data_IF_774144203484
#
_entry.id   IF_774144203484
#
_cell.length_a   1.000
_cell.length_b   1.000
_cell.length_c   1.000
_cell.angle_alpha   90.00
_cell.angle_beta   90.00
_cell.angle_gamma   90.00
#
_symmetry.space_group_name_H-M   'P 1'
#
loop_
_entity.id
_entity.type
_entity.pdbx_description
1 polymer ?
#
# COMPACT_ATOMS: atom_id res chain seq x y z
N UNK A 1 -19.18 0.62 -11.37
CA UNK A 1 -18.06 1.30 -11.08
C UNK A 1 -17.34 0.62 -9.79
N UNK A 2 -15.93 0.58 -10.09
CA UNK A 2 -14.99 -0.15 -8.88
C UNK A 2 -14.53 1.05 -8.57
N UNK A 3 -14.00 0.89 -7.46
CA UNK A 3 -13.13 1.89 -6.86
C UNK A 3 -12.00 1.19 -5.79
N UNK A 4 -10.62 1.47 -5.87
CA UNK A 4 -9.29 0.80 -5.85
C UNK A 4 -8.41 1.60 -4.92
N UNK A 5 -7.90 1.45 -3.80
CA UNK A 5 -6.98 2.10 -3.14
C UNK A 5 -5.75 1.11 -2.68
N UNK A 6 -4.96 1.90 -2.79
CA UNK A 6 -3.60 0.80 -2.38
C UNK A 6 -3.77 1.73 -1.38
N UNK A 7 -2.92 1.43 -0.32
CA UNK A 7 -2.56 2.34 0.86
C UNK A 7 -1.27 1.45 1.81
N UNK A 8 -0.70 2.43 2.24
CA UNK A 8 0.15 1.52 3.27
C UNK A 8 0.38 2.52 4.93
N UNK A 9 0.39 2.04 6.26
CA UNK A 9 0.95 2.31 6.93
C UNK A 9 2.10 1.76 7.96
N UNK A 10 3.29 2.44 8.10
CA UNK A 10 3.63 1.40 9.35
C UNK A 10 3.26 2.16 10.69
N UNK A 11 3.34 1.15 11.21
CA UNK A 11 2.63 1.18 12.98
C UNK A 11 2.95 0.03 13.31
N UNK A 12 3.49 -0.20 14.70
CA UNK A 12 3.67 -1.38 15.37
C UNK A 12 1.93 -2.04 15.89
N UNK A 13 2.19 -3.34 15.32
CA UNK A 13 1.08 -3.81 15.54
C UNK A 13 1.29 -5.21 16.00
N UNK A 14 0.25 -5.80 16.85
CA UNK A 14 0.25 -6.33 18.45
C UNK A 14 -1.31 -7.52 17.68
N UNK A 15 -0.73 -8.91 17.90
CA UNK A 15 -1.98 -9.85 17.79
C UNK A 15 -2.31 -10.22 16.42
N UNK A 16 -1.17 -10.14 15.34
CA UNK A 16 -1.45 -10.14 13.95
C UNK A 16 -2.61 -11.67 13.59
N UNK A 17 -2.45 -12.63 14.57
CA UNK A 17 -3.12 -13.76 13.74
C UNK A 17 -4.88 -13.11 14.02
N UNK A 18 -4.78 -12.51 15.30
CA UNK A 18 -5.83 -11.97 15.08
C UNK A 18 -6.78 -11.22 14.43
N UNK A 19 -5.73 -10.36 14.47
CA UNK A 19 -6.42 -8.90 13.46
C UNK A 19 -6.26 -9.43 11.73
N UNK A 20 -5.50 -10.77 11.30
CA UNK A 20 -5.56 -11.39 9.55
C UNK A 20 -7.03 -11.94 10.10
N UNK A 21 -7.67 -12.40 10.86
CA UNK A 21 -8.77 -12.94 11.26
C UNK A 21 -10.10 -11.82 10.86
N UNK A 22 -10.18 -10.76 11.65
CA UNK A 22 -10.96 -9.59 11.79
C UNK A 22 -10.92 -9.08 10.54
N UNK A 23 -9.77 -8.80 9.67
CA UNK A 23 -9.66 -7.99 8.38
C UNK A 23 -10.38 -9.15 7.40
N UNK A 24 -10.06 -10.33 7.24
CA UNK A 24 -10.72 -11.30 6.30
C UNK A 24 -12.03 -11.38 6.74
N UNK A 25 -12.84 -11.93 8.14
CA UNK A 25 -14.37 -11.12 8.12
C UNK A 25 -15.35 -10.37 7.86
N UNK A 26 -14.40 -8.56 8.05
CA UNK A 26 -14.41 -7.28 7.68
C UNK A 26 -14.62 -7.59 6.02
N UNK A 27 -13.31 -8.12 4.96
CA UNK A 27 -13.66 -7.95 3.82
C UNK A 27 -14.54 -9.05 3.24
N UNK A 28 -14.64 -10.33 3.69
CA UNK A 28 -15.73 -11.09 3.20
C UNK A 28 -17.42 -9.94 2.75
N UNK A 29 -17.34 -10.01 4.88
CA UNK A 29 -19.12 -9.30 4.95
C UNK A 29 -19.62 -7.55 3.68
N UNK A 30 -18.41 -7.02 3.40
CA UNK A 30 -18.09 -5.96 2.23
C UNK A 30 -17.97 -5.85 0.99
N UNK A 31 -18.15 -7.49 0.84
CA UNK A 31 -17.29 -8.15 -0.61
C UNK A 31 -16.05 -7.01 -1.35
N UNK A 32 -14.84 -7.14 -0.30
CA UNK A 32 -13.84 -6.29 -0.78
C UNK A 32 -12.75 -7.58 -1.21
N UNK A 33 -12.21 -7.19 -2.48
CA UNK A 33 -11.41 -8.00 -3.33
C UNK A 33 -9.71 -7.22 -3.16
N UNK A 34 -8.91 -7.97 -3.49
CA UNK A 34 -7.43 -7.31 -3.32
C UNK A 34 -6.51 -8.09 -2.21
N UNK A 35 -5.44 -7.51 -1.93
CA UNK A 35 -4.33 -8.20 -1.29
C UNK A 35 -3.95 -7.19 0.39
N UNK A 36 -4.25 -7.54 1.43
CA UNK A 36 -3.64 -6.82 2.23
C UNK A 36 -2.22 -7.72 2.93
N UNK A 37 -1.26 -7.35 3.44
CA UNK A 37 0.06 -7.55 4.03
C UNK A 37 -0.19 -6.83 5.02
N UNK A 38 0.10 -7.73 6.42
CA UNK A 38 -0.29 -7.19 7.92
C UNK A 38 1.63 -8.04 8.19
N UNK A 39 2.25 -7.06 9.00
CA UNK A 39 3.19 -7.16 9.90
C UNK A 39 3.26 -6.93 10.80
N UNK A 40 4.25 -7.01 12.12
CA UNK A 40 4.47 -6.58 13.19
C UNK A 40 4.52 -4.68 13.09
N UNK A 41 5.44 -4.69 11.90
CA UNK A 41 5.33 -3.19 11.79
C UNK A 41 4.57 -2.04 11.03
N UNK A 42 3.81 -2.69 10.20
CA UNK A 42 2.34 -2.46 9.67
C UNK A 42 1.73 -3.07 8.84
N UNK A 43 0.75 -2.52 8.01
CA UNK A 43 -0.29 -3.10 6.61
C UNK A 43 0.53 -2.04 5.85
N UNK A 44 -0.04 -2.58 4.45
CA UNK A 44 0.17 -2.34 2.82
C UNK A 44 -0.45 -3.21 2.09
N UNK A 45 -1.25 -2.41 1.21
CA UNK A 45 -2.36 -3.00 0.57
C UNK A 45 -3.03 -2.55 -0.76
N UNK A 46 -3.43 -3.40 -1.12
CA UNK A 46 -3.93 -2.99 -2.77
C UNK A 46 -5.87 -3.74 -2.44
N UNK A 47 -6.84 -2.94 -2.49
CA UNK A 47 -8.04 -3.37 -2.38
C UNK A 47 -9.40 -2.31 -3.07
N UNK A 48 -10.21 -3.25 -3.52
CA UNK A 48 -11.15 -2.53 -4.29
C UNK A 48 -12.74 -3.28 -3.92
N UNK A 49 -13.38 -2.16 -4.18
CA UNK A 49 -15.07 -2.18 -4.34
C UNK A 49 -15.65 -1.23 -4.80
N UNK A 50 -17.15 -1.28 -4.38
CA UNK A 50 -18.08 -0.33 -4.83
C UNK A 50 -17.54 0.79 -3.69
N UNK A 51 -17.54 2.48 -4.22
CA UNK A 51 -17.41 3.34 -3.70
C UNK A 51 -17.71 3.31 -1.99
N UNK A 52 -19.34 3.33 -1.31
CA UNK A 52 -19.51 2.83 -0.09
C UNK A 52 -18.71 2.36 0.64
N UNK A 53 -18.84 0.79 0.44
CA UNK A 53 -17.75 -0.40 0.56
C UNK A 53 -16.74 -0.20 1.04
N UNK A 54 -15.67 0.31 -0.06
CA UNK A 54 -14.23 0.28 0.40
C UNK A 54 -14.20 1.76 1.39
N UNK A 55 -14.70 2.62 1.52
CA UNK A 55 -14.74 4.10 2.26
C UNK A 55 -14.95 3.52 3.53
N UNK A 56 -16.09 2.95 3.69
CA UNK A 56 -16.33 2.42 5.02
C UNK A 56 -15.07 1.23 5.59
N UNK A 57 -14.45 0.16 4.70
CA UNK A 57 -14.07 -0.57 5.23
C UNK A 57 -12.62 0.21 5.49
N UNK A 58 -12.08 0.99 4.40
CA UNK A 58 -11.08 1.85 5.33
C UNK A 58 -11.28 2.34 6.46
N UNK A 59 -12.28 3.20 6.63
CA UNK A 59 -12.62 3.33 8.19
C UNK A 59 -12.25 2.69 8.81
N UNK A 60 -12.98 1.26 9.05
CA UNK A 60 -12.84 0.56 9.80
C UNK A 60 -10.87 -0.16 9.97
N UNK A 61 -10.79 -0.68 8.92
CA UNK A 61 -9.04 -0.61 8.92
C UNK A 61 -8.27 0.46 9.61
N UNK A 62 -8.80 1.82 9.68
CA UNK A 62 -7.84 3.11 10.43
C UNK A 62 -8.61 2.92 11.80
N UNK A 63 -9.75 2.53 12.28
CA UNK A 63 -10.23 2.43 13.71
C UNK A 63 -9.15 0.92 14.29
N UNK A 64 -9.47 -0.33 13.75
CA UNK A 64 -9.06 -1.79 14.02
C UNK A 64 -7.52 -1.46 14.77
N UNK A 65 -6.84 -0.50 13.52
CA UNK A 65 -5.04 -0.51 14.36
C UNK A 65 -5.01 1.07 14.49
N UNK A 66 -5.78 1.95 15.03
CA UNK A 66 -5.87 2.48 15.74
C UNK A 66 -4.82 4.01 15.78
N UNK A 67 -5.41 4.18 13.86
CA UNK A 67 -4.57 5.51 13.36
C UNK A 67 -5.73 6.32 12.77
N UNK A 68 -5.76 7.47 12.39
CA UNK A 68 -5.94 8.63 11.74
C UNK A 68 -6.14 8.43 10.01
N UNK A 69 -4.54 8.55 9.71
CA UNK A 69 -4.88 8.56 8.11
C UNK A 69 -3.30 7.41 7.80
N UNK A 70 -3.27 6.83 6.98
CA UNK A 70 -2.14 5.91 5.99
C UNK A 70 -0.95 7.16 5.86
N UNK A 71 0.51 6.49 5.98
CA UNK A 71 1.19 6.95 5.73
C UNK A 71 1.30 7.65 3.91
N UNK A 72 0.75 6.57 3.11
CA UNK A 72 0.19 6.70 1.59
C UNK A 72 -1.02 6.71 1.18
N UNK A 73 -1.89 6.77 0.71
CA UNK A 73 -3.47 6.24 0.18
C UNK A 73 -3.32 7.15 -1.29
N UNK A 74 -3.47 6.06 -2.28
CA UNK A 74 -3.88 6.15 -3.77
C UNK A 74 -5.03 6.01 -3.81
N UNK A 75 -5.96 6.86 -4.63
CA UNK A 75 -7.60 5.86 -5.08
C UNK A 75 -7.62 5.73 -6.82
N UNK A 76 -7.94 5.30 -7.24
CA UNK A 76 -8.65 5.04 -8.26
C UNK A 76 -9.74 4.33 -9.19
N UNK A 77 -9.96 4.28 -10.14
CA UNK A 77 -11.26 3.55 -10.76
C UNK A 77 -11.67 2.76 -11.41
N UNK A 78 -11.95 1.84 -11.71
CA UNK A 78 -12.22 0.89 -12.82
C UNK A 78 -13.78 0.85 -13.04
N UNK A 79 -14.00 0.45 -14.43
CA UNK A 79 -15.05 -0.14 -15.24
C UNK A 79 -15.76 -1.45 -14.56
N UNK A 80 -14.39 -2.36 -14.36
CA UNK A 80 -14.60 -3.78 -14.03
C UNK A 80 -13.73 -4.14 -12.62
N UNK A 81 -13.89 -5.21 -12.33
CA UNK A 81 -13.49 -6.01 -10.81
C UNK A 81 -12.12 -6.05 -11.45
N UNK A 82 -11.03 -5.46 -10.61
CA UNK A 82 -9.76 -5.70 -11.16
C UNK A 82 -8.54 -7.02 -10.28
N UNK A 83 -9.68 -7.21 -8.89
CA UNK A 83 -9.21 -8.18 -8.23
C UNK A 83 -9.99 -9.41 -8.42
N UNK A 84 -9.74 -10.98 -8.83
CA UNK A 84 -10.51 -11.61 -8.85
C UNK A 84 -10.65 -12.60 -7.03
N UNK A 85 -9.94 -12.37 -5.97
CA UNK A 85 -9.87 -12.81 -4.60
C UNK A 85 -9.34 -12.02 -3.81
N UNK A 86 -10.32 -12.20 -2.53
CA UNK A 86 -9.83 -11.14 -1.12
C UNK A 86 -8.96 -12.19 -0.59
N UNK A 87 -7.42 -11.59 -0.07
CA UNK A 87 -6.17 -12.19 0.25
C UNK A 87 -5.43 -11.05 1.40
N UNK A 88 -5.91 -12.31 2.72
CA UNK A 88 -5.09 -11.30 4.04
C UNK A 88 -4.00 -12.39 4.15
N UNK A 89 -2.37 -11.88 4.12
CA UNK A 89 -1.24 -12.28 3.98
C UNK A 89 -0.23 -11.40 5.47
N UNK A 90 0.21 -12.79 6.33
CA UNK A 90 1.45 -12.51 6.95
C UNK A 90 2.59 -12.59 6.52
N UNK A 91 3.36 -11.38 6.67
CA UNK A 91 5.05 -11.16 6.14
C UNK A 91 5.61 -10.84 7.58
N UNK A 92 6.84 -11.56 7.46
CA UNK A 92 7.75 -10.73 8.40
C UNK A 92 7.93 -8.98 8.37
N UNK A 93 7.91 -8.65 6.91
CA UNK A 93 8.36 -7.00 6.48
C UNK A 93 7.17 -7.07 5.79
N UNK A 94 6.64 -5.65 6.10
CA UNK A 94 5.39 -4.82 4.93
C UNK A 94 5.78 -4.76 3.75
N UNK A 95 7.03 -4.17 3.19
CA UNK A 95 7.67 -3.89 2.54
C UNK A 95 9.06 -5.05 2.20
N UNK A 96 8.92 -5.81 2.03
CA UNK A 96 10.25 -6.97 2.13
C UNK A 96 11.74 -6.07 1.48
N UNK A 97 12.70 -5.87 2.37
CA UNK A 97 14.01 -5.43 2.35
C UNK A 97 15.19 -6.00 2.89
N UNK A 98 14.89 -7.22 3.67
CA UNK A 98 15.91 -7.78 4.72
C UNK A 98 16.75 -7.06 5.27
N UNK A 99 16.56 -6.01 5.76
CA UNK A 99 17.48 -4.56 6.24
C UNK A 99 16.37 -3.97 7.23
N UNK A 100 16.63 -3.69 8.48
CA UNK A 100 16.19 -2.60 9.53
C UNK A 100 16.35 -1.44 8.59
N UNK A 101 15.61 -0.83 8.60
CA UNK A 101 15.85 1.07 8.30
C UNK A 101 15.14 1.68 9.80
N UNK A 102 16.71 2.50 9.88
CA UNK A 102 16.14 3.41 11.02
C UNK A 102 15.56 4.58 10.41
N UNK A 103 14.31 4.82 11.35
CA UNK A 103 13.77 6.00 10.66
C UNK A 103 14.40 7.21 10.45
N UNK A 104 14.84 7.58 9.32
CA UNK A 104 15.17 8.82 8.58
C UNK A 104 13.83 9.64 8.40
N UNK A 105 14.18 10.70 9.24
CA UNK A 105 13.16 12.05 8.75
C UNK A 105 13.39 12.85 7.48
N UNK A 106 13.80 12.38 6.59
CA UNK A 106 14.55 12.99 5.33
C UNK A 106 13.25 12.53 4.59
N UNK A 107 12.48 13.61 3.71
CA UNK A 107 11.57 13.33 2.89
C UNK A 107 12.35 12.86 1.46
N UNK A 108 12.04 11.71 1.49
CA UNK A 108 12.80 10.74 0.12
C UNK A 108 12.64 11.30 -1.09
N UNK A 109 11.72 12.03 -1.32
CA UNK A 109 11.07 12.36 -2.33
C UNK A 109 11.34 13.97 -3.29
N UNK A 110 11.68 14.28 -4.10
CA UNK A 110 12.02 15.33 -4.60
C UNK A 110 10.92 15.99 -5.43
N UNK A 111 10.13 16.94 -5.55
CA UNK A 111 9.59 17.69 -6.23
C UNK A 111 10.48 17.60 -8.01
N UNK A 112 9.29 17.50 -8.65
CA UNK A 112 9.62 17.28 -10.07
C UNK A 112 10.49 18.05 -11.20
N UNK A 113 10.53 19.35 -10.36
CA UNK A 113 11.83 20.08 -10.58
C UNK A 113 13.31 20.48 -10.64
N UNK A 114 13.14 19.98 -9.09
CA UNK A 114 14.21 19.50 -8.38
C UNK A 114 14.63 17.81 -9.10
N UNK A 115 13.53 16.93 -9.46
CA UNK A 115 14.54 15.60 -10.57
C UNK A 115 14.84 15.80 -11.43
N UNK A 116 13.74 16.78 -12.28
CA UNK A 116 14.54 17.31 -13.73
C UNK A 116 15.87 17.63 -13.80
N UNK A 117 16.45 18.62 -12.66
CA UNK A 117 17.72 19.35 -12.68
C UNK A 117 18.32 18.17 -12.29
N UNK A 118 18.57 16.84 -11.00
CA UNK A 118 19.20 16.46 -11.10
C UNK A 118 19.54 15.39 -11.61
N UNK A 119 18.40 15.01 -12.22
CA UNK A 119 18.81 12.98 -13.55
C UNK A 119 19.65 14.37 -14.80
N UNK A 120 19.48 15.23 -15.14
CA UNK A 120 20.23 15.72 -15.97
C UNK A 120 21.58 16.27 -15.86
N UNK A 121 22.12 16.37 -14.58
CA UNK A 121 23.76 15.81 -14.03
C UNK A 121 24.78 14.65 -14.20
N UNK A 122 25.40 15.48 -15.22
CA UNK A 122 26.28 14.40 -15.90
C UNK A 122 27.47 13.31 -14.46
N UNK A 123 27.35 13.72 -13.14
CA UNK A 123 27.35 13.14 -12.02
C UNK A 123 26.50 12.50 -11.38
N UNK A 124 25.17 12.40 -11.84
CA UNK A 124 24.18 11.59 -11.06
C UNK A 124 23.96 10.03 -11.92
N UNK A 125 24.07 9.09 -11.26
CA UNK A 125 23.75 8.09 -11.23
C UNK A 125 22.43 8.02 -10.74
N UNK A 126 21.59 6.87 -11.91
CA UNK A 126 20.29 6.77 -12.21
C UNK A 126 19.80 5.20 -12.05
N UNK A 127 19.69 5.00 -11.29
CA UNK A 127 19.24 3.18 -11.00
C UNK A 127 17.38 2.99 -10.80
N UNK A 128 16.61 2.64 -11.42
CA UNK A 128 15.56 1.96 -12.10
C UNK A 128 15.54 0.59 -11.61
N UNK A 129 14.76 0.67 -10.22
CA UNK A 129 14.80 -0.59 -9.49
C UNK A 129 13.45 -1.60 -10.37
N UNK A 130 12.55 -0.85 -11.34
CA UNK A 130 11.12 -1.64 -11.75
C UNK A 130 11.88 -2.59 -12.45
N UNK A 131 10.81 -3.67 -12.93
CA UNK A 131 11.25 -4.94 -13.45
C UNK A 131 11.46 -4.29 -15.00
N UNK A 132 12.33 -5.41 -15.52
CA UNK A 132 11.99 -4.92 -17.39
C UNK A 132 10.59 -4.43 -18.43
N UNK A 133 10.21 -5.09 -17.58
CA UNK A 133 8.38 -4.88 -18.66
C UNK A 133 8.35 -3.91 -18.15
N UNK A 134 8.15 -3.63 -16.78
CA UNK A 134 7.57 -1.76 -16.82
C UNK A 134 8.50 -0.83 -16.89
N UNK A 135 9.88 -0.09 -17.42
CA UNK A 135 10.44 -0.10 -18.09
C UNK A 135 9.97 0.27 -19.43
N UNK A 136 9.86 -0.98 -19.76
CA UNK A 136 9.77 -0.73 -21.33
C UNK A 136 7.54 -0.47 -21.66
N UNK A 137 7.24 -0.45 -20.46
CA UNK A 137 5.90 0.42 -20.36
C UNK A 137 5.44 1.97 -20.43
N UNK A 138 6.67 2.51 -19.98
CA UNK A 138 6.92 3.90 -19.62
C UNK A 138 7.76 4.35 -18.65
N UNK A 139 9.17 5.00 -19.58
CA UNK A 139 9.92 5.71 -18.82
C UNK A 139 9.79 7.31 -19.20
#
# INVERSE_FOLDING_TARGET
>A
MYYISGFYKFKKIHGIKKNKKLLSDIFSKYNIRGTIIISSEGINGTISSNKKNLELVLNKIKKAFNFIKFDSQNLSKSKFQIFHRCKVKIKKEVVPMGVKISKRKEKNHLEPNKWNKLISNKKTILIDARKPFEYKVGT
#
